data_IF_924786613670
#
_entry.id   IF_924786613670
#
_cell.length_a   1.000
_cell.length_b   1.000
_cell.length_c   1.000
_cell.angle_alpha   90.00
_cell.angle_beta   90.00
_cell.angle_gamma   90.00
#
_symmetry.space_group_name_H-M   'P 1'
#
loop_
_entity.id
_entity.type
_entity.pdbx_description
1 polymer ?
#
# COMPACT_ATOMS: atom_id res chain seq x y z
N UNK A 1 7.03 9.55 -12.76
CA UNK A 1 6.32 9.34 -11.20
C UNK A 1 5.12 10.15 -11.34
N UNK A 2 4.42 9.40 -10.37
CA UNK A 2 2.54 9.56 -10.75
C UNK A 2 2.73 11.13 -10.42
N UNK A 3 2.07 11.25 -11.62
CA UNK A 3 1.81 13.08 -11.56
C UNK A 3 0.06 13.35 -10.57
N UNK A 4 -0.51 12.42 -10.15
CA UNK A 4 -1.55 12.27 -9.17
C UNK A 4 -1.77 11.41 -8.29
N UNK A 5 -1.88 12.04 -7.22
CA UNK A 5 -1.91 11.30 -6.02
C UNK A 5 -3.63 10.69 -5.99
N UNK A 6 -3.24 9.50 -4.70
CA UNK A 6 -4.55 8.87 -4.29
C UNK A 6 -5.59 10.16 -3.38
N UNK A 7 -6.91 9.72 -3.06
CA UNK A 7 -7.56 11.24 -2.71
C UNK A 7 -7.25 11.19 -1.17
N UNK A 8 -8.06 11.93 -0.89
CA UNK A 8 -7.67 12.59 0.37
C UNK A 8 -8.57 11.47 1.31
N UNK A 9 -9.05 10.66 0.58
CA UNK A 9 -10.30 9.29 1.34
C UNK A 9 -10.41 8.54 0.47
N UNK A 10 -9.92 6.99 0.52
CA UNK A 10 -9.91 6.40 -0.77
C UNK A 10 -10.99 5.34 -0.61
N UNK A 11 -10.76 3.80 -1.39
CA UNK A 11 -11.79 2.75 -1.22
C UNK A 11 -11.02 1.53 -1.86
N UNK A 12 -11.12 0.37 -1.25
CA UNK A 12 -10.35 -0.65 -1.46
C UNK A 12 -10.76 -0.75 -2.70
N UNK A 13 -9.72 -0.92 -3.90
CA UNK A 13 -9.68 -0.86 -5.20
C UNK A 13 -9.33 0.29 -6.12
N UNK A 14 -9.60 1.04 -5.77
CA UNK A 14 -8.62 2.82 -6.03
C UNK A 14 -7.36 2.83 -6.64
N UNK A 15 -7.37 3.45 -7.93
CA UNK A 15 -6.18 3.39 -9.22
C UNK A 15 -5.72 4.88 -8.96
N UNK A 16 -4.76 4.67 -9.23
CA UNK A 16 -3.59 5.87 -9.71
C UNK A 16 -2.84 5.18 -11.03
N UNK A 17 -2.47 5.89 -11.77
CA UNK A 17 -1.86 5.72 -13.09
C UNK A 17 -0.40 7.11 -13.34
N UNK A 18 0.65 6.25 -14.27
CA UNK A 18 1.73 6.74 -14.75
C UNK A 18 2.32 5.91 -16.11
N UNK A 19 2.82 7.21 -16.98
CA UNK A 19 3.56 6.56 -17.96
C UNK A 19 4.95 6.58 -17.85
N UNK A 20 5.82 5.60 -17.89
CA UNK A 20 7.11 5.55 -17.83
C UNK A 20 7.77 4.75 -18.84
N UNK A 21 8.24 5.60 -19.73
CA UNK A 21 9.47 4.71 -20.26
C UNK A 21 8.49 4.20 -21.41
N UNK A 22 7.80 4.30 -21.76
CA UNK A 22 6.59 3.54 -22.36
C UNK A 22 5.38 2.59 -21.68
N UNK A 23 6.14 1.94 -20.83
CA UNK A 23 4.93 1.62 -19.40
C UNK A 23 4.17 2.46 -18.87
N UNK A 24 2.77 2.02 -19.18
CA UNK A 24 1.99 1.96 -18.46
C UNK A 24 1.76 1.28 -17.07
N UNK A 25 1.84 2.13 -15.81
CA UNK A 25 1.88 1.89 -14.28
C UNK A 25 0.57 1.90 -13.63
N UNK A 26 0.28 1.32 -12.84
CA UNK A 26 -1.17 0.77 -12.26
C UNK A 26 -0.59 0.48 -10.89
N UNK A 27 -0.96 1.83 -9.57
CA UNK A 27 -0.68 1.70 -8.29
C UNK A 27 -2.08 1.35 -8.22
N UNK A 28 -2.70 -0.05 -7.40
CA UNK A 28 -3.62 -0.19 -6.87
C UNK A 28 -3.65 -0.16 -5.30
N UNK A 29 -4.83 0.05 -4.61
CA UNK A 29 -5.50 -0.27 -3.01
C UNK A 29 -5.87 -1.26 -2.88
N UNK A 30 -5.33 -2.55 -2.56
CA UNK A 30 -5.99 -3.72 -1.78
C UNK A 30 -6.15 -3.70 -0.32
N UNK A 31 -6.86 -4.30 -0.26
CA UNK A 31 -7.43 -4.33 1.35
C UNK A 31 -6.70 -5.20 1.94
N UNK A 32 -5.38 -5.18 3.28
CA UNK A 32 -4.60 -5.97 3.58
C UNK A 32 -5.24 -7.30 3.80
N UNK A 33 -4.93 -8.63 3.71
CA UNK A 33 -5.57 -9.72 4.38
C UNK A 33 -4.99 -10.54 5.64
N UNK A 34 -4.64 -9.45 6.16
CA UNK A 34 -4.59 -10.19 7.62
C UNK A 34 -5.38 -9.42 8.34
N UNK A 35 -6.28 -9.89 9.37
CA UNK A 35 -7.04 -9.61 10.11
C UNK A 35 -7.17 -8.85 11.25
N UNK A 36 -6.00 -8.91 11.69
CA UNK A 36 -5.72 -8.67 12.89
C UNK A 36 -6.26 -7.10 13.20
N UNK A 37 -6.69 -6.65 14.04
CA UNK A 37 -6.86 -5.51 14.75
C UNK A 37 -5.52 -4.23 14.89
N UNK A 38 -5.80 -3.44 15.06
CA UNK A 38 -4.62 -2.18 15.25
C UNK A 38 -3.75 -2.57 16.65
N UNK A 39 -4.72 -2.61 17.92
CA UNK A 39 -4.34 -2.84 19.00
C UNK A 39 -3.50 -4.52 19.28
N UNK A 40 -3.29 -5.38 18.50
CA UNK A 40 -2.89 -6.27 18.28
C UNK A 40 -1.55 -6.36 16.86
N UNK A 41 -1.68 -5.12 16.29
CA UNK A 41 -0.41 -4.91 15.14
C UNK A 41 0.55 -4.07 15.85
N UNK A 42 -0.09 -3.22 17.07
CA UNK A 42 0.52 -1.84 17.11
C UNK A 42 1.25 -2.02 18.72
N UNK A 43 2.40 -2.60 18.76
CA UNK A 43 2.61 -1.84 20.53
C UNK A 43 2.62 -0.69 21.26
N UNK A 44 1.65 -0.78 22.28
CA UNK A 44 1.62 0.51 22.65
C UNK A 44 0.27 1.24 22.43
N UNK A 45 -0.50 0.15 21.23
CA UNK A 45 -2.03 0.98 21.23
C UNK A 45 -2.83 1.91 21.92
N UNK A 46 -2.86 1.07 23.02
CA UNK A 46 -3.58 1.26 24.11
C UNK A 46 -2.44 1.79 25.08
N UNK A 47 -2.71 3.28 25.53
CA UNK A 47 -1.99 3.95 26.76
C UNK A 47 -2.58 2.58 28.15
N UNK A 48 -0.90 3.04 28.73
CA UNK A 48 -0.83 2.36 29.94
C UNK A 48 -0.17 3.46 31.23
N UNK A 49 -0.41 3.12 32.28
CA UNK A 49 0.25 3.96 33.69
C UNK A 49 1.16 3.28 34.15
N UNK A 50 1.36 1.79 33.62
CA UNK A 50 2.80 1.09 33.62
C UNK A 50 3.64 1.25 33.51
N UNK A 51 5.02 1.73 34.04
CA UNK A 51 6.46 1.76 33.46
C UNK A 51 6.97 1.15 32.57
N UNK A 52 6.83 -0.70 32.58
CA UNK A 52 7.34 -1.33 32.09
C UNK A 52 6.16 -2.15 30.71
N UNK A 53 5.11 -1.24 30.65
CA UNK A 53 4.44 -1.37 29.47
C UNK A 53 4.62 -0.56 28.26
N UNK A 54 4.15 -1.21 27.02
CA UNK A 54 4.58 -0.66 25.55
C UNK A 54 3.79 0.75 25.44
N UNK A 55 2.39 0.85 26.24
CA UNK A 55 1.74 2.08 26.20
C UNK A 55 2.43 2.85 27.02
N UNK A 56 3.13 3.07 27.67
CA UNK A 56 3.10 3.81 28.89
C UNK A 56 3.81 5.33 28.67
N UNK A 57 2.10 5.99 28.81
CA UNK A 57 2.48 7.46 28.99
C UNK A 57 3.04 8.29 29.65
N UNK A 58 4.61 7.81 30.20
CA UNK A 58 5.81 7.94 30.48
C UNK A 58 5.69 9.41 32.04
N UNK A 59 6.62 9.63 32.61
CA UNK A 59 6.52 10.34 34.00
C UNK A 59 5.71 11.18 33.70
N UNK A 60 5.40 12.18 34.95
CA UNK A 60 5.09 14.09 34.84
C UNK A 60 3.89 14.19 35.51
N UNK A 61 3.80 15.44 35.80
CA UNK A 61 2.07 15.74 36.40
C UNK A 61 1.16 15.67 35.73
N UNK A 62 0.19 15.82 36.36
CA UNK A 62 -1.16 15.21 35.54
C UNK A 62 -1.27 14.07 34.65
N UNK A 63 -0.76 13.05 35.11
CA UNK A 63 -0.81 11.24 34.39
C UNK A 63 -1.97 10.94 34.13
N UNK A 64 -2.79 11.38 35.28
CA UNK A 64 -4.37 10.62 35.21
C UNK A 64 -5.17 11.29 34.05
N UNK A 65 -4.83 12.91 33.79
CA UNK A 65 -5.21 13.22 32.32
C UNK A 65 -5.28 13.08 31.50
N UNK A 66 -3.73 13.24 31.09
CA UNK A 66 -3.12 12.39 30.00
C UNK A 66 -3.32 11.13 29.63
N UNK A 67 -3.54 10.23 30.73
CA UNK A 67 -3.82 8.78 30.22
C UNK A 67 -5.28 8.93 29.74
N UNK A 68 -6.14 9.68 30.56
CA UNK A 68 -7.88 9.38 29.82
C UNK A 68 -8.24 10.24 28.40
N UNK A 69 -6.74 11.33 28.42
CA UNK A 69 -7.01 12.14 26.65
C UNK A 69 -6.80 11.38 25.57
N UNK A 70 -5.41 9.87 26.24
CA UNK A 70 -4.70 8.95 25.06
C UNK A 70 -5.82 7.86 24.91
N UNK A 71 -6.18 7.32 26.32
CA UNK A 71 -7.42 6.56 26.49
C UNK A 71 -8.65 6.99 24.94
N UNK A 72 -9.07 8.15 25.50
CA UNK A 72 -10.19 8.47 24.56
C UNK A 72 -9.62 8.65 22.97
N UNK A 73 -8.35 9.06 22.69
CA UNK A 73 -7.88 8.60 21.26
C UNK A 73 -7.84 7.28 20.94
N UNK A 74 -8.05 6.83 21.70
CA UNK A 74 -7.14 5.23 21.31
C UNK A 74 -8.63 4.69 21.14
N UNK A 75 -9.26 5.22 21.80
CA UNK A 75 -10.83 4.39 21.60
C UNK A 75 -11.46 5.06 19.90
N UNK A 76 -11.02 6.09 19.78
CA UNK A 76 -11.59 6.84 18.45
C UNK A 76 -11.04 6.29 17.59
N UNK A 77 -9.88 6.27 17.87
CA UNK A 77 -8.90 5.03 16.86
C UNK A 77 -9.66 3.65 16.11
N UNK A 78 -9.84 3.33 17.27
CA UNK A 78 -10.22 1.52 16.99
C UNK A 78 -11.86 1.45 16.69
N UNK A 79 -12.88 2.42 17.39
CA UNK A 79 -14.05 2.92 16.63
C UNK A 79 -14.22 3.33 15.45
N UNK A 80 -13.28 3.92 14.54
CA UNK A 80 -12.89 4.40 12.89
C UNK A 80 -12.58 3.10 12.42
N UNK A 81 -11.58 2.51 12.52
CA UNK A 81 -11.49 1.08 12.20
C UNK A 81 -12.65 -0.03 12.54
N UNK A 82 -13.26 -0.18 13.18
CA UNK A 82 -14.21 -0.98 13.62
C UNK A 82 -15.58 -0.96 12.47
N UNK A 83 -15.36 0.16 12.43
CA UNK A 83 -16.74 1.12 11.40
C UNK A 83 -16.17 0.89 9.95
N UNK A 84 -14.87 0.82 9.29
CA UNK A 84 -14.45 0.71 7.97
C UNK A 84 -14.28 2.28 7.35
N UNK A 85 -13.95 3.18 8.42
CA UNK A 85 -13.64 4.21 8.14
C UNK A 85 -11.77 4.55 8.09
N UNK A 86 -11.39 3.92 8.51
CA UNK A 86 -10.03 3.69 7.84
C UNK A 86 -9.26 1.85 7.97
N UNK A 87 -8.22 1.42 7.37
CA UNK A 87 -8.12 0.22 7.15
C UNK A 87 -6.51 0.08 6.89
N UNK A 88 -5.49 -1.14 7.06
CA UNK A 88 -4.40 -1.50 6.59
C UNK A 88 -4.89 -2.14 5.16
N UNK A 89 -4.07 -1.27 4.45
CA UNK A 89 -3.91 -1.64 3.11
C UNK A 89 -2.60 -2.23 2.42
N UNK A 90 -2.31 -3.04 1.19
CA UNK A 90 -1.36 -2.87 0.19
C UNK A 90 -1.45 -2.05 -0.88
N UNK A 91 -0.46 -1.32 -1.47
CA UNK A 91 0.06 -0.48 -2.56
C UNK A 91 0.43 -1.79 -3.43
N UNK A 92 0.16 -2.46 -4.65
CA UNK A 92 -0.05 -2.95 -5.46
C UNK A 92 0.21 -2.45 -7.08
N UNK A 93 1.45 -2.68 -7.64
CA UNK A 93 2.15 -1.95 -8.79
C UNK A 93 1.76 -3.04 -9.74
N UNK A 94 0.70 -3.03 -11.17
CA UNK A 94 0.83 -3.47 -12.29
C UNK A 94 1.65 -2.66 -13.53
N UNK A 95 2.01 -3.33 -14.47
CA UNK A 95 2.55 -2.66 -15.76
C UNK A 95 2.01 -3.28 -16.33
N UNK A 96 1.49 -2.11 -17.70
CA UNK A 96 1.65 -2.69 -18.63
C UNK A 96 2.40 -2.11 -19.88
N UNK A 97 2.42 -2.51 -21.41
CA UNK A 97 2.73 -2.20 -22.55
C UNK A 97 2.00 -2.22 -23.70
N UNK A 98 1.64 -1.10 -24.55
CA UNK A 98 0.09 -1.47 -25.15
C UNK A 98 -1.02 -1.92 -25.15
N UNK A 99 -1.40 -1.46 -23.75
CA UNK A 99 -2.23 -2.44 -23.28
C UNK A 99 -2.43 -3.75 -22.70
N UNK A 100 -1.11 -4.40 -22.96
CA UNK A 100 -0.75 -6.21 -22.67
C UNK A 100 -0.33 -6.03 -21.41
N UNK A 101 -1.16 -6.81 -20.62
CA UNK A 101 -0.40 -6.12 -18.83
C UNK A 101 0.80 -7.40 -18.97
N UNK A 102 1.85 -7.01 -18.79
CA UNK A 102 3.16 -7.30 -18.44
C UNK A 102 3.10 -8.38 -17.19
N UNK A 103 3.27 -7.34 -16.10
CA UNK A 103 3.44 -7.62 -14.77
C UNK A 103 2.09 -7.63 -14.13
N UNK A 104 0.90 -8.14 -13.62
CA UNK A 104 -0.07 -7.87 -12.56
C UNK A 104 0.47 -7.54 -11.28
N UNK A 105 1.50 -8.50 -10.86
CA UNK A 105 1.97 -7.89 -9.17
C UNK A 105 3.20 -7.54 -9.34
N UNK A 106 3.82 -6.60 -10.40
CA UNK A 106 5.21 -6.37 -10.43
C UNK A 106 5.95 -5.51 -9.03
N UNK A 107 5.22 -4.79 -7.87
CA UNK A 107 6.19 -4.82 -6.66
C UNK A 107 4.60 -4.42 -6.22
N UNK A 108 4.93 -4.70 -4.42
CA UNK A 108 3.87 -4.45 -3.56
C UNK A 108 4.74 -3.90 -2.12
N UNK A 109 3.85 -3.11 -1.43
CA UNK A 109 4.16 -3.35 0.00
C UNK A 109 2.90 -3.04 0.99
N UNK A 110 2.79 -3.66 1.81
CA UNK A 110 1.75 -3.87 2.64
C UNK A 110 1.75 -3.34 4.35
N UNK A 111 0.37 -3.20 5.15
CA UNK A 111 0.80 -3.03 5.88
C UNK A 111 0.76 -1.76 6.50
N UNK A 112 -0.04 -0.97 5.33
CA UNK A 112 -0.31 0.67 4.69
C UNK A 112 -1.50 0.90 5.68
N UNK A 113 -1.42 2.29 6.42
CA UNK A 113 -2.63 2.76 6.88
C UNK A 113 -3.25 3.61 5.63
N UNK A 114 -4.28 3.63 5.34
CA UNK A 114 -5.38 4.14 4.89
C UNK A 114 -6.22 4.97 5.15
N UNK A 115 -6.50 5.89 5.14
CA UNK A 115 -7.83 6.88 5.88
C UNK A 115 -7.38 7.25 7.15
N UNK A 116 -6.15 6.97 7.85
CA UNK A 116 -5.81 7.31 9.15
C UNK A 116 -5.98 8.47 9.43
N UNK A 117 -7.03 8.53 10.81
CA UNK A 117 -7.29 9.73 11.27
C UNK A 117 -6.67 11.17 11.04
N UNK A 118 -6.70 11.86 10.86
CA UNK A 118 -5.93 13.19 10.59
C UNK A 118 -4.88 13.08 9.46
N UNK A 119 -4.83 12.12 8.88
CA UNK A 119 -3.87 11.85 7.90
C UNK A 119 -4.64 12.33 6.15
N UNK A 120 -3.70 12.94 5.15
CA UNK A 120 -4.19 12.71 3.72
C UNK A 120 -4.08 11.48 2.69
N UNK A 121 -3.49 10.50 3.23
CA UNK A 121 -3.21 9.20 2.19
C UNK A 121 -2.09 10.05 1.46
N UNK A 122 -1.00 11.02 1.34
CA UNK A 122 -0.27 10.92 0.55
C UNK A 122 1.07 10.33 1.06
N UNK A 123 1.15 9.11 1.66
CA UNK A 123 1.67 8.49 2.12
C UNK A 123 1.91 7.46 1.12
N UNK A 124 0.40 6.74 1.16
CA UNK A 124 0.12 5.80 -0.55
C UNK A 124 0.64 6.32 -1.63
N UNK A 125 0.41 7.45 -1.98
CA UNK A 125 1.56 7.86 -3.76
C UNK A 125 2.79 7.69 -3.14
N UNK A 126 3.37 8.08 -2.17
CA UNK A 126 4.83 7.74 -1.62
C UNK A 126 5.34 6.54 -1.97
N UNK A 127 4.80 5.81 -1.62
CA UNK A 127 4.77 4.70 -1.41
C UNK A 127 4.67 3.85 -2.87
N UNK A 128 3.77 4.02 -3.54
CA UNK A 128 4.01 3.68 -5.04
C UNK A 128 4.73 4.76 -5.87
N UNK A 129 5.37 5.77 -5.64
CA UNK A 129 6.43 5.92 -5.90
C UNK A 129 7.38 5.18 -5.99
N UNK A 130 7.81 4.97 -4.67
CA UNK A 130 9.13 4.23 -4.33
C UNK A 130 9.10 2.93 -4.64
N UNK A 131 7.74 2.14 -5.27
CA UNK A 131 8.20 1.03 -5.99
C UNK A 131 8.31 1.09 -7.04
N UNK A 132 8.11 2.00 -8.27
CA UNK A 132 8.29 2.04 -9.50
C UNK A 132 9.38 1.67 -9.97
N UNK A 133 10.65 1.72 -9.50
CA UNK A 133 11.74 0.87 -9.70
C UNK A 133 11.82 -0.83 -9.79
N UNK A 134 11.44 -1.28 -8.84
CA UNK A 134 11.03 -2.43 -9.00
C UNK A 134 10.09 -3.06 -9.51
N UNK A 135 8.83 -2.04 -9.96
CA UNK A 135 7.84 -2.40 -10.79
C UNK A 135 8.09 -2.51 -12.38
N UNK A 136 9.23 -1.43 -12.21
CA UNK A 136 9.78 -1.50 -14.21
C UNK A 136 10.79 -2.80 -14.48
N UNK A 137 11.40 -2.80 -13.12
CA UNK A 137 12.85 -3.78 -13.59
C UNK A 137 11.92 -5.34 -13.97
N UNK A 138 10.97 -5.91 -13.16
CA UNK A 138 10.03 -6.72 -13.45
C UNK A 138 8.99 -6.84 -14.93
N UNK A 139 8.83 -5.57 -15.64
CA UNK A 139 8.14 -5.43 -16.61
C UNK A 139 8.91 -5.59 -17.69
N UNK A 140 10.52 -5.31 -17.53
CA UNK A 140 11.72 -5.13 -18.51
C UNK A 140 11.92 -6.14 -18.82
N UNK A 141 12.19 -7.26 -17.52
CA UNK A 141 12.26 -8.43 -17.67
C UNK A 141 11.50 -9.63 -18.32
N UNK A 142 10.55 -9.19 -18.05
CA UNK A 142 8.98 -10.21 -18.78
C UNK A 142 9.16 -9.52 -19.91
N UNK A 143 9.42 -8.22 -20.37
CA UNK A 143 9.87 -8.23 -22.22
C UNK A 143 11.07 -8.84 -22.40
N UNK A 144 12.10 -8.60 -21.76
CA UNK A 144 12.59 -9.24 -22.37
C UNK A 144 13.02 -11.06 -22.69
N UNK A 145 12.23 -12.04 -21.98
CA UNK A 145 11.55 -13.24 -21.86
C UNK A 145 10.95 -13.19 -23.19
N UNK A 146 10.07 -12.22 -23.85
CA UNK A 146 8.75 -12.45 -24.38
C UNK A 146 9.70 -12.19 -25.55
N UNK A 147 10.63 -11.42 -25.84
CA UNK A 147 11.55 -10.97 -27.00
C UNK A 147 12.48 -12.34 -27.68
N UNK A 148 12.72 -12.54 -26.45
CA UNK A 148 14.12 -13.69 -26.69
C UNK A 148 13.22 -14.81 -26.97
N UNK A 149 11.93 -15.20 -27.00
CA UNK A 149 10.90 -16.41 -27.79
C UNK A 149 10.41 -16.24 -28.96
N UNK A 150 9.68 -14.48 -29.22
CA UNK A 150 9.38 -14.15 -30.36
C UNK A 150 10.07 -14.71 -31.54
N UNK A 151 11.48 -14.74 -32.59
CA UNK A 151 12.02 -15.28 -32.94
C UNK A 151 11.76 -16.92 -33.09
N UNK A 152 11.44 -17.61 -32.42
CA UNK A 152 11.00 -19.00 -32.61
C UNK A 152 9.55 -19.18 -32.77
N UNK A 153 9.05 -18.24 -32.24
CA UNK A 153 6.91 -18.59 -32.36
C UNK A 153 6.92 -18.15 -33.93
N UNK A 154 7.52 -17.31 -34.07
CA UNK A 154 7.56 -16.59 -35.46
C UNK A 154 7.73 -17.53 -36.68
N UNK A 155 8.85 -18.56 -36.17
CA UNK A 155 9.82 -19.13 -37.17
C UNK A 155 8.95 -20.44 -37.33
N UNK A 156 8.14 -20.89 -36.36
CA UNK A 156 7.10 -22.27 -36.28
C UNK A 156 6.22 -21.71 -36.95
N UNK A 157 5.17 -20.50 -37.37
CA UNK A 157 4.06 -20.19 -37.63
C UNK A 157 4.68 -20.81 -39.59
N UNK A 158 5.84 -20.13 -39.34
CA UNK A 158 6.28 -20.51 -41.61
C UNK A 158 6.94 -22.10 -41.62
N UNK A 159 6.44 -22.66 -40.97
CA UNK A 159 6.66 -24.09 -41.48
C UNK A 159 5.53 -25.28 -41.25
N UNK A 160 4.53 -24.79 -41.11
CA UNK A 160 3.15 -25.49 -41.36
C UNK A 160 2.47 -24.50 -42.21
N UNK A 161 2.12 -24.34 -43.83
CA UNK A 161 0.96 -24.21 -44.56
C UNK A 161 1.79 -23.98 -45.84
#
# INVERSE_FOLDING_TARGET
>A
MFTEGFASFVCPGDVITCEIEGFTVSARIIPDDCPDPPDQRQDGFWPSLYKDAPGFIGPGNNFRARFARAQAEAEAIMEGWRKGEWFYCGIVLSVSLDGVELAPHAASLWGIEANYPETDNSSLTEVAGKLLPEALAAAREVLARLATLAPDVLAGKHRES
#
